data_IF_476780376522
#
_entry.id   IF_476780376522
#
_cell.length_a   1.000
_cell.length_b   1.000
_cell.length_c   1.000
_cell.angle_alpha   90.00
_cell.angle_beta   90.00
_cell.angle_gamma   90.00
#
_symmetry.space_group_name_H-M   'P 1'
#
loop_
_entity.id
_entity.type
_entity.pdbx_description
1 polymer ?
#
# COMPACT_ATOMS: atom_id res chain seq x y z
N UNK A 1 14.09 -26.01 27.40
CA UNK A 1 14.25 -26.13 25.88
C UNK A 1 14.17 -25.16 25.54
N UNK A 2 14.67 -24.16 24.67
CA UNK A 2 14.07 -23.56 23.98
C UNK A 2 14.32 -23.50 22.57
N UNK A 3 13.02 -23.28 21.65
CA UNK A 3 12.79 -23.20 20.45
C UNK A 3 12.56 -21.90 19.65
N UNK A 4 13.54 -21.51 18.79
CA UNK A 4 13.61 -20.90 17.82
C UNK A 4 13.22 -20.50 16.27
N UNK A 5 11.97 -20.36 15.97
CA UNK A 5 11.14 -20.40 14.71
C UNK A 5 10.51 -19.23 14.32
N UNK A 6 10.48 -19.04 12.96
CA UNK A 6 9.53 -17.97 12.43
C UNK A 6 7.77 -18.38 12.61
N UNK A 7 7.00 -17.81 12.49
CA UNK A 7 5.70 -18.11 12.57
C UNK A 7 5.82 -19.19 11.37
N UNK A 8 4.63 -20.08 11.45
CA UNK A 8 4.60 -20.92 10.19
C UNK A 8 2.93 -21.74 10.83
N UNK A 9 2.39 -21.75 10.15
CA UNK A 9 1.19 -22.75 9.77
C UNK A 9 1.73 -23.84 9.95
N UNK A 10 2.92 -25.20 9.87
CA UNK A 10 2.78 -25.93 10.03
C UNK A 10 3.43 -26.41 11.26
N UNK A 11 3.56 -25.50 11.87
CA UNK A 11 4.31 -25.56 13.27
C UNK A 11 3.43 -26.30 14.43
N UNK A 12 3.65 -27.80 14.91
CA UNK A 12 2.42 -28.39 15.89
C UNK A 12 2.07 -27.57 16.92
N UNK A 13 0.51 -27.73 16.70
CA UNK A 13 -0.34 -26.71 17.88
C UNK A 13 -0.24 -27.07 19.27
N UNK A 14 0.17 -28.47 19.47
CA UNK A 14 0.30 -29.17 20.73
C UNK A 14 2.03 -28.50 21.75
N UNK A 15 2.76 -28.36 20.25
CA UNK A 15 3.74 -27.92 21.32
C UNK A 15 3.80 -26.50 21.45
N UNK A 16 3.00 -25.18 20.73
CA UNK A 16 2.71 -24.64 21.25
C UNK A 16 1.79 -24.08 22.23
N UNK A 17 0.54 -24.56 22.14
CA UNK A 17 0.11 -24.85 22.92
C UNK A 17 0.58 -24.95 25.16
N UNK A 18 1.34 -26.10 24.80
CA UNK A 18 2.34 -26.85 26.37
C UNK A 18 3.56 -25.74 25.87
N UNK A 19 3.81 -25.14 25.73
CA UNK A 19 5.22 -24.02 25.50
C UNK A 19 5.07 -22.79 26.35
N UNK A 20 5.82 -22.11 27.06
CA UNK A 20 5.87 -20.33 26.73
C UNK A 20 6.34 -19.70 25.81
N UNK A 21 5.37 -18.95 25.30
CA UNK A 21 6.15 -18.23 24.16
C UNK A 21 6.50 -17.01 24.52
N UNK A 22 7.74 -16.21 23.44
CA UNK A 22 8.23 -15.35 23.45
C UNK A 22 8.19 -14.44 22.34
N UNK A 23 7.43 -13.39 21.68
CA UNK A 23 7.85 -12.85 20.95
C UNK A 23 9.07 -12.01 20.78
N UNK A 24 9.99 -11.62 19.48
CA UNK A 24 10.98 -10.75 19.65
C UNK A 24 10.46 -9.62 18.42
N UNK A 25 9.93 -8.47 18.50
CA UNK A 25 9.71 -7.64 17.73
C UNK A 25 10.85 -6.56 17.77
N UNK A 26 10.82 -5.76 16.03
CA UNK A 26 11.42 -4.57 16.60
C UNK A 26 11.21 -3.61 17.38
N UNK A 27 11.55 -2.77 18.31
CA UNK A 27 11.34 -1.03 19.04
C UNK A 27 9.96 -0.49 18.02
N UNK A 28 9.22 -0.36 18.86
CA UNK A 28 8.07 0.58 18.06
C UNK A 28 8.51 1.64 18.83
N UNK A 29 8.46 3.09 17.92
CA UNK A 29 8.49 4.45 18.05
C UNK A 29 10.41 4.67 17.62
N UNK A 30 10.25 6.29 17.17
CA UNK A 30 11.36 6.37 17.13
C UNK A 30 12.73 6.67 18.28
N UNK A 31 11.77 6.60 19.31
CA UNK A 31 12.51 6.84 20.44
C UNK A 31 13.69 5.87 20.53
N UNK A 32 12.92 4.49 20.29
CA UNK A 32 13.76 3.03 20.77
C UNK A 32 14.16 2.70 19.86
N UNK A 33 13.88 2.53 18.60
CA UNK A 33 14.79 2.78 17.09
C UNK A 33 15.94 3.31 17.74
N UNK A 34 16.10 4.49 17.93
CA UNK A 34 17.52 5.58 18.12
C UNK A 34 18.50 4.86 18.95
N UNK A 35 17.48 4.21 20.13
CA UNK A 35 18.47 3.57 21.35
C UNK A 35 19.08 2.46 20.76
N UNK A 36 18.20 2.09 19.96
CA UNK A 36 18.46 0.52 19.80
C UNK A 36 20.15 0.60 18.78
N UNK A 37 19.83 1.60 17.86
CA UNK A 37 20.95 1.83 16.68
C UNK A 37 22.68 2.00 17.95
N UNK A 38 22.39 3.54 19.21
CA UNK A 38 23.31 3.21 19.96
C UNK A 38 24.07 2.91 20.55
N UNK A 39 23.15 1.29 21.16
CA UNK A 39 23.13 0.46 21.66
C UNK A 39 23.81 -1.11 21.68
N UNK A 40 24.10 -0.98 19.91
CA UNK A 40 24.37 -1.91 19.27
C UNK A 40 25.96 -1.71 18.81
N UNK A 41 26.33 -2.36 18.15
CA UNK A 41 27.68 -2.67 17.93
C UNK A 41 27.46 -2.16 16.22
N UNK A 42 28.35 -1.02 15.74
CA UNK A 42 29.67 -0.86 16.26
C UNK A 42 29.55 0.32 17.05
N UNK A 43 28.62 1.24 17.06
CA UNK A 43 28.31 2.30 17.43
C UNK A 43 28.67 2.86 19.34
N UNK A 44 27.93 1.42 19.69
CA UNK A 44 28.48 1.06 21.31
C UNK A 44 29.87 0.60 21.85
N UNK A 45 30.71 0.39 20.50
CA UNK A 45 32.22 0.49 21.27
C UNK A 45 32.94 1.84 20.87
N UNK A 46 33.06 2.50 22.14
CA UNK A 46 33.52 4.00 22.61
C UNK A 46 35.00 3.90 21.45
N UNK A 47 35.63 2.70 21.50
CA UNK A 47 36.89 3.14 20.91
C UNK A 47 36.53 3.25 19.08
N UNK A 48 35.92 2.39 18.77
CA UNK A 48 35.04 2.91 17.06
C UNK A 48 34.95 4.01 17.31
N UNK A 49 33.86 4.41 18.27
CA UNK A 49 33.50 5.72 17.93
C UNK A 49 34.15 6.71 18.22
N UNK A 50 35.27 6.87 18.56
CA UNK A 50 36.41 7.83 18.80
C UNK A 50 37.60 7.77 17.49
N UNK A 51 37.30 6.73 16.61
CA UNK A 51 38.43 6.58 15.76
C UNK A 51 38.39 7.23 14.54
N UNK A 52 37.25 8.12 14.32
CA UNK A 52 37.49 8.85 13.42
C UNK A 52 38.09 9.94 13.44
N UNK A 53 38.71 10.57 12.27
CA UNK A 53 39.91 11.62 12.48
C UNK A 53 38.80 12.68 12.37
N UNK A 54 37.72 12.98 11.70
CA UNK A 54 36.64 14.00 11.47
C UNK A 54 35.49 13.69 12.63
N UNK A 55 35.91 13.90 13.71
CA UNK A 55 34.94 13.97 14.46
C UNK A 55 33.94 14.43 14.69
N UNK A 56 33.90 16.04 14.32
CA UNK A 56 32.47 17.01 14.21
C UNK A 56 31.47 16.00 13.26
N UNK A 57 32.01 16.25 12.16
CA UNK A 57 31.43 15.50 10.71
C UNK A 57 31.22 13.95 11.12
N UNK A 58 31.94 13.09 11.80
CA UNK A 58 31.05 12.25 12.28
C UNK A 58 30.22 12.07 12.79
N UNK A 59 30.51 12.86 14.48
CA UNK A 59 28.90 12.63 15.00
C UNK A 59 27.88 13.22 14.77
N UNK A 60 27.91 14.33 13.95
CA UNK A 60 26.72 14.36 13.31
C UNK A 60 25.95 13.66 12.47
N UNK A 61 26.76 13.16 11.38
CA UNK A 61 26.64 12.05 10.55
C UNK A 61 25.85 11.00 10.60
N UNK A 62 26.44 10.71 11.79
CA UNK A 62 26.13 9.17 12.41
C UNK A 62 24.60 9.36 13.08
N UNK A 63 24.57 10.40 13.62
CA UNK A 63 23.23 10.54 14.81
C UNK A 63 22.55 10.61 13.41
N UNK A 64 22.30 11.60 12.29
CA UNK A 64 21.93 11.47 11.30
C UNK A 64 21.25 10.62 10.02
N UNK A 65 22.11 9.36 10.58
CA UNK A 65 22.17 8.33 9.66
C UNK A 65 20.86 7.32 10.62
N UNK A 66 21.52 7.87 12.00
CA UNK A 66 21.01 6.26 13.15
C UNK A 66 19.33 6.97 12.79
N UNK A 67 19.19 8.08 12.43
CA UNK A 67 17.05 9.05 12.79
C UNK A 67 17.10 9.09 11.27
N UNK A 68 17.91 8.44 10.31
CA UNK A 68 17.41 8.10 8.99
C UNK A 68 16.85 6.51 9.04
N UNK A 69 17.71 5.35 9.66
CA UNK A 69 17.38 4.34 10.00
C UNK A 69 15.85 4.10 10.88
N UNK A 70 15.93 4.57 11.45
CA UNK A 70 14.77 5.11 12.50
C UNK A 70 13.46 5.24 11.70
N UNK A 71 13.38 6.19 11.13
CA UNK A 71 12.50 6.66 10.05
C UNK A 71 11.84 5.94 8.79
N UNK A 72 12.91 5.34 8.36
CA UNK A 72 12.27 4.12 7.42
C UNK A 72 12.17 2.83 8.31
N UNK A 73 12.50 2.06 9.38
CA UNK A 73 12.15 1.26 9.82
C UNK A 73 10.57 2.03 10.37
N UNK A 74 9.97 3.24 11.06
CA UNK A 74 8.62 3.17 11.41
C UNK A 74 8.09 3.57 10.40
N UNK A 75 8.25 4.26 9.08
CA UNK A 75 7.40 4.37 7.87
C UNK A 75 6.90 3.63 7.61
N UNK A 76 6.95 2.05 7.53
CA UNK A 76 6.33 0.44 7.58
C UNK A 76 5.38 0.54 8.47
N UNK A 77 4.48 1.25 9.39
CA UNK A 77 3.27 1.38 9.97
C UNK A 77 2.45 2.19 9.47
N UNK A 78 2.85 3.32 8.35
CA UNK A 78 1.89 3.84 7.84
C UNK A 78 1.05 3.09 6.23
N UNK A 79 1.57 1.92 6.05
CA UNK A 79 1.14 1.03 5.25
C UNK A 79 1.49 1.98 3.65
N UNK A 80 0.51 1.89 2.79
CA UNK A 80 1.03 2.75 1.25
C UNK A 80 1.28 3.98 1.22
N UNK A 81 0.77 4.65 2.80
CA UNK A 81 1.67 6.19 2.88
C UNK A 81 2.81 6.32 3.31
N UNK A 82 3.34 5.63 3.88
CA UNK A 82 4.86 5.27 4.44
C UNK A 82 5.86 4.60 3.68
N UNK A 83 5.32 3.44 2.69
CA UNK A 83 5.99 2.24 1.65
C UNK A 83 5.04 2.14 0.82
N UNK A 84 5.25 1.47 -0.51
CA UNK A 84 4.07 0.56 -1.27
C UNK A 84 4.11 -0.51 -1.19
N UNK A 85 5.77 -1.22 -0.38
CA UNK A 85 5.80 -2.34 -0.23
C UNK A 85 6.60 -2.40 1.08
N UNK A 86 5.67 -3.32 1.96
CA UNK A 86 6.35 -3.01 3.40
C UNK A 86 7.79 -3.72 3.43
N UNK A 87 9.36 -3.17 3.34
CA UNK A 87 10.43 -3.33 3.69
C UNK A 87 10.71 -3.58 4.31
N UNK A 88 11.71 -4.54 5.13
CA UNK A 88 12.05 -4.92 6.06
C UNK A 88 13.70 -4.39 5.83
N UNK A 89 13.81 -3.17 6.47
CA UNK A 89 14.85 -2.55 7.13
C UNK A 89 15.72 -2.90 7.88
N UNK A 90 16.93 -3.42 8.26
CA UNK A 90 17.64 -3.91 9.17
C UNK A 90 18.85 -3.88 9.98
N UNK A 91 19.24 -4.02 10.74
CA UNK A 91 20.75 -3.32 11.86
C UNK A 91 21.56 -4.11 10.56
N UNK A 92 21.92 -4.84 9.80
CA UNK A 92 22.84 -5.17 9.00
C UNK A 92 22.47 -3.96 7.95
N UNK A 93 22.04 -3.06 7.51
CA UNK A 93 21.90 -1.96 6.38
C UNK A 93 22.41 -0.60 7.15
N UNK A 94 22.07 -0.90 8.40
CA UNK A 94 22.21 0.30 9.11
C UNK A 94 23.89 0.34 9.29
N UNK A 95 24.15 -0.88 10.00
CA UNK A 95 25.98 -1.54 10.06
C UNK A 95 26.71 -1.30 8.97
N UNK A 96 26.38 -1.64 8.08
CA UNK A 96 27.05 -1.46 7.08
C UNK A 96 27.81 0.09 6.78
N UNK A 97 26.39 1.10 6.63
CA UNK A 97 26.23 1.98 6.36
C UNK A 97 27.14 2.79 7.17
N UNK A 98 26.74 2.67 8.67
CA UNK A 98 28.03 3.41 9.83
C UNK A 98 29.93 3.02 9.42
N UNK A 99 29.82 1.66 9.16
CA UNK A 99 31.24 1.20 8.86
C UNK A 99 31.61 2.42 7.26
N UNK A 100 31.03 2.64 6.14
CA UNK A 100 31.33 3.42 5.39
C UNK A 100 31.97 4.68 5.58
N UNK A 101 30.82 5.22 5.96
CA UNK A 101 30.91 6.11 6.85
C UNK A 101 31.38 6.65 7.09
N UNK A 102 32.23 6.22 8.30
CA UNK A 102 33.51 6.42 8.96
C UNK A 102 34.84 5.70 7.81
N UNK A 103 34.73 5.17 7.30
CA UNK A 103 35.77 4.95 6.00
C UNK A 103 36.13 5.75 5.22
N UNK A 104 34.76 6.80 4.60
CA UNK A 104 35.03 7.94 4.05
C UNK A 104 35.28 8.95 4.62
N UNK A 105 35.23 9.59 5.70
CA UNK A 105 35.44 10.58 6.76
C UNK A 105 37.01 10.20 7.08
N UNK A 106 37.56 9.05 6.90
CA UNK A 106 39.19 8.93 7.28
C UNK A 106 39.65 8.65 5.86
N UNK A 107 39.80 8.60 5.15
CA UNK A 107 40.13 8.14 3.98
C UNK A 107 40.05 9.60 3.18
N UNK A 108 39.15 10.51 3.07
CA UNK A 108 38.76 11.55 2.10
C UNK A 108 39.16 12.84 2.68
N UNK A 109 39.63 13.97 2.42
CA UNK A 109 39.59 15.25 3.03
C UNK A 109 38.50 16.56 2.89
N UNK A 110 37.67 15.98 2.20
CA UNK A 110 36.20 16.19 2.19
C UNK A 110 35.07 15.12 2.32
N UNK A 111 34.01 15.65 3.26
CA UNK A 111 32.82 15.02 3.28
C UNK A 111 32.15 14.40 1.70
N UNK A 112 32.24 13.28 1.38
CA UNK A 112 31.95 12.89 0.05
C UNK A 112 30.51 12.09 -0.13
N UNK A 113 29.21 13.60 -0.33
CA UNK A 113 28.21 13.31 0.26
C UNK A 113 27.51 12.30 -1.01
N UNK A 114 28.00 12.70 -2.56
CA UNK A 114 27.27 12.02 -3.48
C UNK A 114 27.80 10.60 -3.40
N UNK A 115 28.76 10.10 -2.70
CA UNK A 115 29.18 8.70 -2.62
C UNK A 115 28.77 8.12 -1.42
N UNK A 116 28.46 9.05 -0.30
CA UNK A 116 27.14 8.63 1.19
C UNK A 116 26.06 8.45 0.37
N UNK A 117 25.33 9.21 -0.36
CA UNK A 117 24.15 9.12 -0.91
C UNK A 117 23.71 7.86 -1.95
N UNK A 118 24.88 7.61 -2.97
CA UNK A 118 24.78 6.58 -3.97
C UNK A 118 24.85 5.29 -3.23
N UNK A 119 25.71 5.07 -2.48
CA UNK A 119 25.84 4.17 -1.47
C UNK A 119 24.92 3.63 -0.20
N UNK A 120 24.67 4.39 0.48
CA UNK A 120 23.32 4.46 1.34
C UNK A 120 21.90 3.94 0.64
N UNK A 121 21.43 5.20 -0.20
CA UNK A 121 20.45 5.03 -0.77
C UNK A 121 20.28 4.44 -1.82
N UNK A 122 21.02 3.80 -2.96
CA UNK A 122 20.83 3.03 -3.83
C UNK A 122 21.99 1.44 -3.36
N UNK A 123 22.82 1.20 -2.92
CA UNK A 123 23.42 -0.02 -2.45
C UNK A 123 22.51 -0.71 -1.23
N UNK A 124 23.16 0.18 -0.40
CA UNK A 124 22.84 -0.57 0.95
C UNK A 124 21.17 -0.59 1.69
N UNK A 125 20.64 0.45 1.53
CA UNK A 125 18.78 0.33 1.80
C UNK A 125 18.23 0.25 0.46
N UNK A 126 18.54 0.99 -0.67
CA UNK A 126 18.08 0.51 -1.79
C UNK A 126 17.99 -0.55 -2.45
N UNK A 127 18.99 -1.51 -2.18
CA UNK A 127 19.31 -2.94 -2.75
C UNK A 127 17.92 -3.64 -2.02
N UNK A 128 16.91 -3.22 -1.13
CA UNK A 128 15.95 -3.81 -0.56
C UNK A 128 14.67 -3.35 -1.57
N UNK A 129 14.54 -2.15 -2.16
CA UNK A 129 13.52 -1.17 -2.64
C UNK A 129 13.50 -1.57 -4.24
N UNK A 130 12.19 -2.44 -4.40
CA UNK A 130 12.00 -2.80 -6.03
C UNK A 130 11.22 -1.93 -6.25
N UNK A 131 10.43 -1.49 -5.69
CA UNK A 131 9.31 -0.07 -6.50
C UNK A 131 9.91 1.29 -6.59
N UNK A 132 9.81 1.87 -8.13
CA UNK A 132 10.85 3.04 -8.12
C UNK A 132 10.19 4.06 -7.93
N UNK A 133 8.95 4.70 -7.17
CA UNK A 133 8.45 5.63 -5.90
C UNK A 133 8.67 5.50 -4.92
N UNK A 134 8.87 4.26 -4.58
CA UNK A 134 9.43 3.99 -2.80
C UNK A 134 11.21 4.32 -2.82
N UNK A 135 11.88 3.96 -4.26
CA UNK A 135 13.18 4.05 -4.34
C UNK A 135 13.24 6.09 -4.33
N UNK A 136 12.41 6.24 -5.51
CA UNK A 136 12.80 8.09 -5.31
C UNK A 136 12.51 8.40 -3.81
N UNK A 137 11.24 7.94 -2.69
CA UNK A 137 11.17 8.15 -1.86
C UNK A 137 12.51 8.22 -0.77
N UNK A 138 12.71 6.99 -0.48
CA UNK A 138 14.01 6.61 -0.14
C UNK A 138 15.31 7.86 -0.23
N UNK A 139 15.53 7.80 -1.26
CA UNK A 139 16.28 8.85 -1.81
C UNK A 139 16.10 10.23 -1.53
N UNK A 140 14.53 10.51 -1.18
CA UNK A 140 14.64 11.54 -1.34
C UNK A 140 14.43 12.39 0.46
N UNK A 141 14.42 11.16 1.39
CA UNK A 141 14.27 11.32 2.12
C UNK A 141 15.97 11.27 3.02
N UNK A 142 16.85 10.31 2.55
CA UNK A 142 18.58 10.25 2.58
C UNK A 142 18.85 11.72 2.43
N UNK A 143 18.48 12.39 1.13
CA UNK A 143 19.14 13.97 1.45
C UNK A 143 18.59 14.69 2.47
N UNK A 144 17.56 14.92 3.19
CA UNK A 144 17.27 15.28 4.34
C UNK A 144 18.47 15.08 5.78
N UNK A 145 18.76 13.79 5.76
CA UNK A 145 19.92 13.13 6.41
C UNK A 145 21.51 13.72 6.57
N UNK A 146 21.51 13.35 4.98
CA UNK A 146 23.33 13.59 4.68
C UNK A 146 22.84 15.23 3.68
N UNK A 147 23.42 16.22 4.33
CA UNK A 147 23.69 17.60 3.52
C UNK A 147 24.57 18.30 4.32
N UNK A 148 24.93 19.10 3.53
CA UNK A 148 25.89 20.43 4.41
C UNK A 148 25.16 21.19 5.38
N UNK A 149 24.28 21.16 5.48
CA UNK A 149 22.81 21.80 6.33
C UNK A 149 23.37 21.04 7.79
N UNK A 150 23.49 19.53 7.70
CA UNK A 150 23.60 18.69 8.73
C UNK A 150 24.31 18.81 10.20
N UNK A 151 26.01 19.51 9.53
CA UNK A 151 26.94 19.83 10.11
C UNK A 151 27.01 21.18 10.36
N UNK A 152 26.81 22.09 9.48
CA UNK A 152 26.83 23.53 9.74
C UNK A 152 26.21 24.83 9.95
N UNK A 153 24.82 23.99 10.16
CA UNK A 153 23.62 24.76 10.65
C UNK A 153 23.38 23.75 12.37
N UNK A 154 23.87 24.53 13.06
CA UNK A 154 23.04 24.14 14.58
C UNK A 154 21.69 24.48 14.99
N UNK A 155 21.42 24.79 14.31
CA UNK A 155 19.05 25.09 14.15
C UNK A 155 18.25 24.17 12.88
N UNK A 156 19.40 23.08 11.81
CA UNK A 156 19.03 22.25 11.31
C UNK A 156 18.07 21.77 12.14
N UNK A 157 16.79 21.45 11.77
CA UNK A 157 15.81 20.62 12.17
C UNK A 157 15.35 19.37 11.16
N UNK A 158 14.97 18.33 11.67
CA UNK A 158 14.48 17.00 10.35
C UNK A 158 13.29 16.75 10.42
N UNK A 159 12.42 17.77 10.97
CA UNK A 159 10.83 17.69 10.65
C UNK A 159 10.62 19.47 10.77
N UNK A 160 9.32 19.61 10.61
CA UNK A 160 9.02 21.19 10.31
C UNK A 160 8.63 21.75 11.63
N UNK A 161 8.10 20.83 12.81
CA UNK A 161 8.10 21.46 13.89
C UNK A 161 9.40 22.15 14.13
N UNK A 162 10.64 21.93 14.10
CA UNK A 162 11.57 22.14 14.38
C UNK A 162 12.41 21.54 16.14
N UNK A 163 11.58 20.45 16.40
CA UNK A 163 11.30 19.69 17.65
C UNK A 163 12.72 18.99 17.78
N UNK A 164 12.87 18.00 16.28
CA UNK A 164 14.02 17.62 16.30
C UNK A 164 14.82 17.75 15.49
N UNK A 165 16.22 18.19 16.15
CA UNK A 165 17.38 18.70 15.48
C UNK A 165 18.72 17.41 15.78
N UNK A 166 19.75 17.95 15.34
CA UNK A 166 21.26 17.18 16.27
C UNK A 166 21.48 17.51 17.05
N UNK A 167 21.78 16.56 18.32
CA UNK A 167 21.97 17.32 19.82
C UNK A 167 23.14 18.36 19.71
N UNK A 168 22.85 19.01 20.60
CA UNK A 168 24.15 19.84 21.06
C UNK A 168 25.26 19.54 21.52
N UNK A 169 25.29 18.24 22.16
CA UNK A 169 26.47 17.48 22.55
C UNK A 169 26.52 15.94 21.38
N UNK A 170 27.35 16.65 20.69
CA UNK A 170 26.97 15.20 19.48
C UNK A 170 27.92 13.97 20.15
N UNK A 171 28.87 14.11 21.12
CA UNK A 171 29.59 12.70 21.84
C UNK A 171 28.56 11.68 22.18
N UNK A 172 28.66 10.24 22.24
CA UNK A 172 27.84 8.95 22.78
C UNK A 172 27.64 9.58 23.66
N UNK A 173 27.29 10.01 24.76
CA UNK A 173 27.05 10.20 26.04
C UNK A 173 25.50 11.78 25.74
N UNK A 174 26.22 12.33 24.77
CA UNK A 174 25.49 13.72 25.09
C UNK A 174 24.24 13.13 23.59
N UNK A 175 24.56 12.31 22.55
CA UNK A 175 23.70 11.53 21.86
C UNK A 175 22.22 10.84 22.62
N UNK A 176 22.92 10.12 23.49
CA UNK A 176 22.19 9.29 24.51
C UNK A 176 21.16 9.66 25.62
N UNK A 177 21.85 10.85 26.02
CA UNK A 177 20.65 11.66 26.80
C UNK A 177 19.42 12.62 25.88
N UNK A 178 20.01 13.23 24.71
CA UNK A 178 19.41 13.55 23.65
C UNK A 178 17.96 12.96 23.30
N UNK A 179 18.66 11.54 23.09
CA UNK A 179 17.22 10.07 22.55
C UNK A 179 16.70 10.12 24.29
N UNK A 180 17.38 9.99 25.13
CA UNK A 180 16.21 9.64 26.23
C UNK A 180 15.78 10.52 26.36
N UNK A 181 15.50 11.90 26.28
CA UNK A 181 14.76 13.17 26.22
C UNK A 181 13.61 13.22 25.57
N UNK A 182 13.74 12.29 24.17
CA UNK A 182 12.59 12.59 23.25
C UNK A 182 11.51 11.65 23.75
N UNK A 183 10.15 12.46 23.54
CA UNK A 183 8.81 11.72 23.58
C UNK A 183 8.98 10.78 23.20
N UNK A 184 7.85 9.30 24.11
CA UNK A 184 7.52 7.99 23.76
C UNK A 184 6.67 8.14 22.01
N UNK A 185 5.37 9.02 22.27
CA UNK A 185 4.71 9.53 21.15
C UNK A 185 5.41 10.47 20.21
N UNK A 186 5.55 10.13 18.75
CA UNK A 186 6.18 11.26 18.49
C UNK A 186 4.72 11.55 16.92
N UNK A 187 4.62 13.07 16.51
CA UNK A 187 3.44 12.99 15.55
C UNK A 187 4.35 12.59 14.02
N UNK A 188 3.35 12.48 12.85
CA UNK A 188 3.50 11.59 11.88
C UNK A 188 4.65 12.85 10.73
N UNK A 189 4.07 13.88 11.56
CA UNK A 189 5.47 15.01 10.47
C UNK A 189 6.91 14.58 10.65
N UNK A 190 7.70 14.02 11.57
CA UNK A 190 8.69 13.39 11.79
C UNK A 190 9.16 12.40 10.84
N UNK A 191 8.24 11.96 10.13
CA UNK A 191 8.28 10.62 9.55
C UNK A 191 8.72 11.26 7.93
N UNK A 192 8.33 12.79 7.97
CA UNK A 192 7.96 13.31 6.42
C UNK A 192 6.31 13.30 6.50
N UNK A 193 5.19 12.92 7.13
CA UNK A 193 3.71 12.45 6.61
C UNK A 193 3.33 13.31 7.40
N UNK A 194 1.87 13.92 6.57
CA UNK A 194 0.97 14.53 7.18
C UNK A 194 0.37 13.90 8.25
N UNK A 195 -0.34 14.20 9.11
CA UNK A 195 -1.12 14.35 10.80
C UNK A 195 -2.44 13.45 10.33
N UNK A 196 -3.06 13.37 9.00
CA UNK A 196 -3.91 12.38 9.06
C UNK A 196 -3.33 10.70 8.72
N UNK A 197 -2.17 10.80 8.33
CA UNK A 197 -1.35 9.68 8.43
C UNK A 197 -1.89 8.00 9.62
N UNK A 198 -1.55 9.15 10.68
CA UNK A 198 -1.78 8.69 12.22
C UNK A 198 -3.11 8.14 12.14
N UNK A 199 -4.33 8.61 11.47
CA UNK A 199 -5.42 8.52 11.20
C UNK A 199 -6.08 6.99 10.77
N UNK A 200 -5.36 6.83 9.66
CA UNK A 200 -5.41 5.80 8.70
C UNK A 200 -4.19 4.82 9.60
N UNK A 201 -2.99 5.28 10.15
CA UNK A 201 -2.26 3.85 10.74
C UNK A 201 -3.13 2.96 11.84
N UNK A 202 -3.86 3.95 12.80
CA UNK A 202 -5.20 3.53 13.91
C UNK A 202 -6.55 2.93 13.46
N UNK A 203 -6.97 3.48 12.63
CA UNK A 203 -7.80 2.98 11.39
C UNK A 203 -7.22 1.43 11.12
N UNK A 204 -6.25 1.38 11.08
CA UNK A 204 -6.01 -0.40 10.16
C UNK A 204 -5.42 -1.12 11.45
N UNK A 205 -4.89 -0.46 12.34
CA UNK A 205 -4.23 -1.51 13.73
C UNK A 205 -6.14 -1.57 14.32
N UNK A 206 -6.80 -0.82 14.33
CA UNK A 206 -7.77 -0.99 15.20
C UNK A 206 -8.89 -1.81 14.22
N UNK A 207 -8.72 -2.63 13.11
CA UNK A 207 -9.28 -2.98 12.62
C UNK A 207 -8.90 -4.53 12.16
N UNK A 208 -7.28 -4.72 12.37
CA UNK A 208 -6.40 -5.89 12.62
C UNK A 208 -6.98 -6.22 13.82
N UNK A 209 -7.09 -5.39 14.88
CA UNK A 209 -7.40 -5.89 16.43
C UNK A 209 -8.87 -6.33 15.71
N UNK A 210 -10.21 -5.90 15.80
CA UNK A 210 -11.15 -5.83 15.48
C UNK A 210 -11.37 -7.10 14.63
N UNK A 211 -10.19 -7.86 13.71
CA UNK A 211 -10.75 -8.71 13.05
C UNK A 211 -10.53 -9.94 14.06
N UNK A 212 -8.76 -9.95 14.37
CA UNK A 212 -8.41 -10.85 15.32
C UNK A 212 -9.43 -11.59 16.44
N UNK A 213 -10.38 -10.44 16.88
CA UNK A 213 -11.26 -10.75 17.81
C UNK A 213 -12.66 -11.51 17.04
N UNK A 214 -12.77 -11.09 15.97
CA UNK A 214 -14.01 -11.54 15.40
C UNK A 214 -13.46 -13.44 15.08
N UNK A 215 -11.73 -13.69 14.74
CA UNK A 215 -11.34 -14.84 14.93
C UNK A 215 -11.33 -15.61 16.30
N UNK A 216 -11.37 -15.06 17.18
CA UNK A 216 -11.40 -15.31 18.37
C UNK A 216 -12.80 -15.64 18.75
N UNK A 217 -14.16 -15.39 18.47
CA UNK A 217 -15.45 -15.31 18.37
C UNK A 217 -15.48 -16.94 18.52
N UNK A 218 -15.72 -17.92 19.07
CA UNK A 218 -16.19 -19.00 18.56
C UNK A 218 -17.77 -18.74 18.15
N UNK A 219 -17.53 -19.19 16.99
CA UNK A 219 -18.77 -19.24 16.05
C UNK A 219 -19.95 -18.83 17.33
N UNK A 220 -20.63 -17.90 17.10
CA UNK A 220 -22.01 -17.98 18.14
C UNK A 220 -22.54 -18.89 17.67
N UNK A 221 -22.58 -20.34 17.92
CA UNK A 221 -23.95 -21.48 18.24
C UNK A 221 -24.57 -20.77 19.08
N UNK A 222 -25.84 -20.05 18.15
CA UNK A 222 -27.24 -20.07 18.15
C UNK A 222 -27.47 -19.64 19.45
N UNK A 223 -27.59 -18.78 20.27
CA UNK A 223 -28.00 -18.12 21.43
C UNK A 223 -29.69 -17.49 20.57
N UNK A 224 -29.26 -17.20 19.38
CA UNK A 224 -30.33 -16.41 18.74
C UNK A 224 -30.52 -17.23 17.47
N UNK A 225 -31.73 -17.98 17.20
CA UNK A 225 -32.29 -19.09 16.41
C UNK A 225 -31.40 -18.72 15.01
N UNK A 226 -31.01 -20.30 14.46
CA UNK A 226 -30.72 -20.47 13.06
C UNK A 226 -30.87 -19.80 11.64
N UNK A 227 -33.16 -19.43 11.93
CA UNK A 227 -33.54 -19.16 10.98
C UNK A 227 -33.09 -17.39 10.82
N UNK A 228 -32.48 -16.85 11.88
CA UNK A 228 -32.24 -15.21 11.63
C UNK A 228 -31.27 -14.97 11.05
N UNK A 229 -30.20 -15.54 10.88
CA UNK A 229 -28.92 -15.44 9.89
C UNK A 229 -29.37 -16.22 8.67
N UNK A 230 -30.22 -16.61 8.39
CA UNK A 230 -30.14 -17.73 7.20
C UNK A 230 -31.10 -16.86 6.54
N UNK A 231 -32.21 -16.01 7.14
CA UNK A 231 -33.29 -15.38 6.44
C UNK A 231 -32.53 -13.81 6.11
N UNK A 232 -31.56 -13.56 7.14
CA UNK A 232 -30.74 -12.41 6.64
C UNK A 232 -29.81 -12.55 5.53
N UNK A 233 -29.62 -13.86 5.05
CA UNK A 233 -28.15 -13.97 3.95
C UNK A 233 -29.27 -14.17 3.01
N UNK A 234 -30.59 -14.98 3.10
CA UNK A 234 -30.96 -15.15 1.71
C UNK A 234 -31.94 -13.81 1.20
N UNK A 235 -32.15 -12.79 2.53
CA UNK A 235 -32.59 -11.80 1.67
C UNK A 235 -31.52 -10.79 1.06
N UNK A 236 -30.49 -10.84 1.80
CA UNK A 236 -29.53 -10.05 1.25
C UNK A 236 -28.85 -10.56 -0.27
N UNK A 237 -29.11 -11.94 -0.59
CA UNK A 237 -28.67 -12.40 -1.67
C UNK A 237 -30.26 -11.91 -2.61
N UNK A 238 -30.92 -12.17 -2.16
CA UNK A 238 -32.74 -11.92 -3.11
C UNK A 238 -32.44 -10.49 -3.62
N UNK A 239 -32.09 -9.73 -2.66
CA UNK A 239 -31.86 -8.12 -2.69
C UNK A 239 -31.10 -7.97 -3.72
N UNK A 240 -29.58 -8.60 -3.70
CA UNK A 240 -28.50 -8.03 -5.07
C UNK A 240 -29.28 -8.21 -6.05
N UNK A 241 -29.38 -9.92 -5.86
CA UNK A 241 -29.44 -10.44 -7.22
C UNK A 241 -30.65 -9.98 -8.50
N UNK A 242 -31.70 -9.41 -7.26
CA UNK A 242 -32.37 -7.82 -7.77
C UNK A 242 -32.23 -6.98 -8.64
N UNK A 243 -31.23 -6.33 -8.03
CA UNK A 243 -30.11 -5.54 -8.65
C UNK A 243 -29.31 -5.46 -9.80
N UNK A 244 -28.54 -6.83 -10.01
CA UNK A 244 -27.89 -7.14 -10.71
C UNK A 244 -28.31 -6.96 -12.40
N UNK A 245 -28.22 -6.16 -13.09
CA UNK A 245 -28.64 -6.60 -14.65
C UNK A 245 -28.38 -7.40 -15.47
N UNK A 246 -29.34 -7.34 -16.37
CA UNK A 246 -28.51 -8.81 -17.47
C UNK A 246 -27.31 -8.30 -18.09
N UNK A 247 -26.61 -9.72 -18.80
CA UNK A 247 -25.36 -9.74 -18.95
C UNK A 247 -25.60 -8.64 -20.16
N UNK A 248 -24.30 -7.88 -20.44
CA UNK A 248 -24.20 -7.41 -21.83
C UNK A 248 -24.31 -8.03 -23.14
N UNK A 249 -25.03 -7.96 -24.20
CA UNK A 249 -25.30 -8.02 -25.69
C UNK A 249 -23.61 -8.24 -26.20
N UNK A 250 -22.48 -9.34 -26.60
CA UNK A 250 -21.67 -8.87 -26.97
C UNK A 250 -21.75 -9.09 -28.14
N UNK A 251 -22.53 -9.70 -28.93
CA UNK A 251 -22.58 -9.63 -29.95
C UNK A 251 -23.08 -8.22 -30.87
N UNK A 252 -24.44 -8.27 -30.15
CA UNK A 252 -24.88 -6.19 -30.24
C UNK A 252 -23.46 -5.46 -30.63
N UNK A 253 -23.22 -5.14 -29.20
CA UNK A 253 -22.29 -4.44 -28.98
C UNK A 253 -20.64 -4.60 -30.16
N UNK A 254 -20.51 -5.89 -30.53
CA UNK A 254 -19.92 -6.37 -31.73
C UNK A 254 -20.02 -5.85 -33.13
N UNK A 255 -21.61 -5.61 -33.29
CA UNK A 255 -21.72 -5.17 -34.40
C UNK A 255 -21.68 -3.71 -34.49
N UNK A 256 -22.13 -3.07 -33.17
CA UNK A 256 -22.67 -1.38 -33.12
C UNK A 256 -21.05 -0.86 -33.16
N UNK A 257 -19.47 -1.48 -32.44
CA UNK A 257 -18.46 -1.19 -31.96
C UNK A 257 -17.94 -2.13 -32.98
N UNK A 258 -17.35 -2.02 -34.03
CA UNK A 258 -16.59 -2.83 -34.76
C UNK A 258 -14.68 -2.57 -34.40
N UNK A 259 -14.06 -3.70 -34.39
CA UNK A 259 -12.89 -3.30 -34.61
C UNK A 259 -12.23 -2.59 -35.48
N UNK A 260 -11.72 -1.18 -34.80
CA UNK A 260 -11.02 -0.35 -36.04
C UNK A 260 -10.02 0.36 -35.83
N UNK A 261 -9.07 -0.16 -36.69
CA UNK A 261 -7.84 0.58 -36.40
C UNK A 261 -7.73 2.05 -36.14
N UNK A 262 -8.43 3.01 -36.56
CA UNK A 262 -8.37 3.91 -36.34
C UNK A 262 -9.09 4.60 -34.61
N UNK A 263 -9.88 3.16 -34.13
CA UNK A 263 -10.30 3.81 -33.08
C UNK A 263 -10.31 2.29 -31.72
N UNK A 264 -8.93 2.31 -31.02
CA UNK A 264 -8.74 0.93 -29.95
C UNK A 264 -9.98 0.87 -29.15
N UNK A 265 -10.76 2.10 -28.28
CA UNK A 265 -11.54 2.00 -27.78
C UNK A 265 -12.71 1.25 -28.18
N UNK A 266 -13.54 1.17 -29.17
CA UNK A 266 -14.07 -0.25 -29.27
C UNK A 266 -13.44 -1.55 -28.96
N UNK A 267 -12.36 -2.02 -28.90
CA UNK A 267 -11.53 -3.03 -28.85
C UNK A 267 -11.80 -3.11 -26.82
N UNK A 268 -10.88 -2.24 -26.32
CA UNK A 268 -11.37 -1.79 -24.37
C UNK A 268 -13.16 -2.18 -24.06
N UNK A 269 -13.56 -1.46 -24.96
CA UNK A 269 -14.64 -1.17 -24.44
C UNK A 269 -15.48 -2.92 -24.94
N UNK A 270 -15.65 -3.79 -25.31
CA UNK A 270 -15.62 -5.06 -25.86
C UNK A 270 -14.62 -6.03 -24.46
N UNK A 271 -13.55 -5.95 -24.40
CA UNK A 271 -12.89 -6.63 -23.28
C UNK A 271 -13.24 -6.18 -21.66
N UNK A 272 -13.75 -5.18 -21.50
CA UNK A 272 -14.52 -4.73 -20.32
C UNK A 272 -15.72 -5.34 -20.08
N UNK A 273 -16.59 -5.70 -20.84
CA UNK A 273 -18.04 -5.90 -20.89
C UNK A 273 -17.83 -7.37 -20.91
N UNK A 274 -17.03 -8.28 -21.41
CA UNK A 274 -16.86 -9.55 -21.10
C UNK A 274 -16.26 -9.59 -19.76
N UNK A 275 -15.36 -8.62 -19.21
CA UNK A 275 -15.10 -9.03 -17.77
C UNK A 275 -16.33 -9.08 -16.92
N UNK A 276 -16.97 -8.04 -17.00
CA UNK A 276 -18.40 -7.57 -16.26
C UNK A 276 -19.01 -8.82 -16.41
N UNK A 277 -19.48 -9.31 -17.64
CA UNK A 277 -20.30 -10.48 -17.79
C UNK A 277 -19.68 -12.02 -16.87
N UNK A 278 -18.36 -12.07 -17.06
CA UNK A 278 -17.70 -12.96 -16.16
C UNK A 278 -17.82 -13.41 -14.51
N UNK A 279 -17.73 -11.82 -13.88
CA UNK A 279 -18.08 -11.42 -12.91
C UNK A 279 -19.47 -11.95 -12.57
N UNK A 280 -20.57 -10.99 -13.29
CA UNK A 280 -21.66 -11.01 -12.92
C UNK A 280 -22.61 -12.35 -12.77
N UNK A 281 -21.84 -13.41 -13.95
CA UNK A 281 -22.19 -14.76 -13.64
C UNK A 281 -21.73 -15.13 -12.56
N UNK A 282 -20.45 -15.20 -12.34
CA UNK A 282 -20.15 -15.89 -10.69
C UNK A 282 -21.06 -15.19 -9.78
N UNK A 283 -21.73 -14.05 -9.43
CA UNK A 283 -22.04 -13.31 -8.71
C UNK A 283 -23.45 -13.91 -8.37
N UNK A 284 -24.64 -14.11 -9.66
CA UNK A 284 -25.60 -14.61 -10.01
C UNK A 284 -25.69 -16.28 -9.80
N UNK A 285 -24.66 -16.48 -10.13
CA UNK A 285 -24.55 -18.25 -9.88
C UNK A 285 -25.09 -18.52 -8.83
N UNK A 286 -23.64 -17.96 -7.87
CA UNK A 286 -23.42 -18.41 -6.32
C UNK A 286 -24.60 -17.64 -5.23
N UNK A 287 -25.34 -16.35 -5.74
CA UNK A 287 -26.11 -16.46 -4.71
C UNK A 287 -27.15 -16.93 -5.03
N UNK A 288 -27.77 -17.34 -6.59
CA UNK A 288 -28.97 -18.04 -6.48
C UNK A 288 -28.51 -20.01 -5.88
N UNK A 289 -26.92 -20.46 -5.71
CA UNK A 289 -26.74 -21.44 -4.92
C UNK A 289 -26.76 -21.08 -3.77
N UNK A 290 -26.37 -19.88 -3.17
CA UNK A 290 -26.30 -19.88 -1.65
C UNK A 290 -28.00 -20.28 -1.11
N UNK A 291 -29.00 -19.41 -2.15
CA UNK A 291 -30.25 -19.25 -1.73
C UNK A 291 -30.76 -20.94 -1.62
N UNK A 292 -30.70 -21.71 -2.52
CA UNK A 292 -31.18 -23.16 -2.74
C UNK A 292 -30.56 -23.97 -1.67
N UNK A 293 -29.17 -23.85 -1.10
CA UNK A 293 -28.70 -24.70 -0.11
C UNK A 293 -29.29 -24.03 1.40
N UNK A 294 -29.29 -23.27 1.61
CA UNK A 294 -30.37 -22.08 2.78
C UNK A 294 -31.64 -22.95 2.76
N UNK A 295 -32.48 -23.25 1.15
CA UNK A 295 -33.51 -24.19 1.25
C UNK A 295 -33.45 -25.36 1.79
N UNK A 296 -32.39 -26.07 1.46
CA UNK A 296 -31.62 -27.43 1.63
C UNK A 296 -31.73 -28.12 0.22
N UNK A 297 -31.93 -27.69 -1.05
CA UNK A 297 -32.25 -27.81 -2.40
C UNK A 297 -30.92 -28.15 -2.44
N UNK A 298 -29.87 -27.65 -2.26
CA UNK A 298 -28.46 -27.67 -2.78
C UNK A 298 -27.62 -28.47 -1.78
N UNK A 299 -26.78 -29.38 -1.88
CA UNK A 299 -26.22 -29.66 -0.91
C UNK A 299 -24.62 -28.20 -0.56
N UNK A 300 -24.38 -28.02 0.91
CA UNK A 300 -23.24 -27.25 1.57
C UNK A 300 -22.33 -27.45 1.08
N UNK A 301 -21.29 -26.65 0.29
CA UNK A 301 -19.79 -27.33 -0.25
C UNK A 301 -19.24 -25.68 0.66
N UNK A 302 -17.73 -25.94 0.82
CA UNK A 302 -16.81 -25.54 1.39
C UNK A 302 -16.94 -24.32 0.61
N UNK A 303 -17.06 -23.87 -0.81
CA UNK A 303 -17.26 -22.72 -1.65
C UNK A 303 -18.43 -21.94 -1.07
N UNK A 304 -19.61 -22.59 -0.95
CA UNK A 304 -21.00 -21.71 -0.49
C UNK A 304 -20.84 -21.54 0.69
N UNK A 305 -20.27 -22.17 2.12
CA UNK A 305 -19.73 -21.96 3.57
C UNK A 305 -18.95 -20.99 3.49
N UNK A 306 -18.49 -20.71 2.56
CA UNK A 306 -17.32 -18.91 2.43
C UNK A 306 -18.00 -18.47 2.12
N UNK A 307 -19.03 -18.47 1.25
CA UNK A 307 -19.54 -16.94 0.63
C UNK A 307 -20.93 -16.62 1.60
N UNK A 308 -21.56 -18.14 2.39
CA UNK A 308 -22.74 -17.76 3.22
C UNK A 308 -21.35 -16.95 4.44
N UNK A 309 -20.69 -17.52 4.63
CA UNK A 309 -19.72 -16.88 6.21
C UNK A 309 -19.51 -15.49 5.91
N UNK A 310 -19.39 -15.22 4.54
CA UNK A 310 -18.80 -13.37 4.12
C UNK A 310 -19.87 -12.61 4.29
N UNK A 311 -20.52 -13.06 3.75
CA UNK A 311 -22.33 -12.28 3.46
C UNK A 311 -22.82 -12.30 4.90
N UNK A 312 -22.38 -13.33 5.76
CA UNK A 312 -22.85 -12.77 6.92
C UNK A 312 -22.57 -11.75 8.28
N UNK A 313 -21.45 -11.77 7.73
CA UNK A 313 -20.09 -10.36 7.99
C UNK A 313 -20.26 -9.01 7.07
N UNK A 314 -20.84 -9.09 6.31
CA UNK A 314 -20.72 -8.34 5.43
C UNK A 314 -19.24 -7.78 4.10
N UNK A 315 -18.98 -9.17 3.86
CA UNK A 315 -17.56 -9.04 3.14
C UNK A 315 -17.83 -9.30 2.30
N UNK A 316 -17.11 -9.24 0.92
CA UNK A 316 -16.88 -9.70 -0.36
C UNK A 316 -16.50 -10.77 -0.30
N UNK A 317 -17.53 -12.18 -0.84
CA UNK A 317 -16.56 -13.57 -0.87
C UNK A 317 -15.73 -14.02 -1.39
N UNK A 318 -14.70 -14.65 -1.37
CA UNK A 318 -13.62 -14.94 -2.44
C UNK A 318 -13.52 -15.23 -3.23
N UNK A 319 -14.48 -16.07 -3.81
CA UNK A 319 -14.78 -16.42 -5.17
C UNK A 319 -15.28 -15.09 -5.96
N UNK A 320 -16.07 -14.06 -5.76
CA UNK A 320 -16.36 -12.73 -6.23
C UNK A 320 -14.76 -11.94 -6.92
N UNK A 321 -14.11 -11.91 -5.58
CA UNK A 321 -12.66 -11.21 -5.85
C UNK A 321 -11.37 -11.68 -6.03
N UNK A 322 -11.38 -13.13 -6.71
CA UNK A 322 -10.55 -13.89 -7.18
C UNK A 322 -11.15 -13.35 -9.16
N UNK A 323 -12.47 -12.93 -9.19
CA UNK A 323 -13.00 -12.36 -10.32
C UNK A 323 -13.61 -11.52 -10.75
N UNK A 324 -13.14 -10.47 -9.91
CA UNK A 324 -13.38 -9.00 -9.16
C UNK A 324 -12.35 -7.71 -9.54
N UNK A 325 -12.38 -6.52 -10.35
CA UNK A 325 -11.43 -5.66 -9.38
C UNK A 325 -10.68 -5.42 -8.61
N UNK A 326 -9.81 -4.96 -8.16
CA UNK A 326 -9.49 -4.83 -6.65
C UNK A 326 -10.07 -3.84 -6.17
N UNK A 327 -10.61 -4.03 -4.91
CA UNK A 327 -11.00 -3.46 -3.95
C UNK A 327 -11.49 -3.86 -2.51
N UNK A 328 -11.20 -3.04 -1.61
CA UNK A 328 -11.33 -2.85 -0.32
C UNK A 328 -12.49 -2.69 0.13
N UNK A 329 -13.95 -2.50 -0.64
CA UNK A 329 -14.95 -2.12 -0.39
C UNK A 329 -15.72 -3.22 0.73
N UNK A 330 -16.15 -3.50 1.95
CA UNK A 330 -17.34 -4.16 2.24
C UNK A 330 -18.20 -4.18 1.44
N UNK A 331 -19.11 -5.38 1.58
CA UNK A 331 -20.09 -5.69 0.31
C UNK A 331 -21.11 -5.22 -0.07
N UNK A 332 -21.82 -4.32 0.70
CA UNK A 332 -22.65 -3.36 0.55
C UNK A 332 -22.11 -2.04 -0.51
N UNK A 333 -21.07 -1.51 0.10
CA UNK A 333 -20.14 -0.52 -0.92
C UNK A 333 -19.76 -1.51 -2.21
N UNK A 334 -18.96 -1.84 -2.28
CA UNK A 334 -18.78 -3.28 -3.29
C UNK A 334 -20.03 -3.58 -4.94
N UNK A 335 -20.97 -3.50 -4.18
CA UNK A 335 -22.12 -3.91 -5.15
C UNK A 335 -22.57 -2.95 -5.64
N UNK A 336 -22.85 -1.37 -4.98
CA UNK A 336 -23.00 -0.03 -5.06
C UNK A 336 -22.18 0.21 -6.12
N UNK A 337 -21.01 -0.06 -6.20
CA UNK A 337 -19.66 0.29 -6.91
C UNK A 337 -19.92 -0.21 -7.87
N UNK A 338 -20.10 -1.71 -7.98
CA UNK A 338 -20.25 -2.55 -9.13
C UNK A 338 -21.45 -1.82 -10.48
N UNK A 339 -22.81 -1.66 -9.48
CA UNK A 339 -24.03 -1.65 -10.12
C UNK A 339 -23.47 0.15 -11.14
N UNK A 340 -22.85 0.87 -10.18
CA UNK A 340 -22.25 2.30 -10.83
C UNK A 340 -21.19 1.87 -12.09
N UNK A 341 -20.53 1.14 -11.76
CA UNK A 341 -19.27 0.59 -13.25
C UNK A 341 -20.13 0.29 -14.46
N UNK A 342 -21.52 -0.82 -13.76
CA UNK A 342 -21.97 -1.30 -15.09
C UNK A 342 -22.71 -0.59 -16.07
N UNK A 343 -23.31 0.29 -15.24
CA UNK A 343 -24.35 1.72 -15.96
C UNK A 343 -23.58 2.50 -16.29
N UNK A 344 -21.61 2.18 -16.52
CA UNK A 344 -21.53 3.51 -16.94
C UNK A 344 -20.83 3.04 -18.65
N UNK A 345 -20.89 1.52 -18.27
CA UNK A 345 -20.53 1.04 -19.66
C UNK A 345 -21.68 0.67 -20.46
N UNK A 346 -23.18 0.68 -19.49
CA UNK A 346 -24.51 0.59 -20.31
C UNK A 346 -24.54 1.96 -20.96
N UNK A 347 -24.51 3.34 -20.11
CA UNK A 347 -24.52 4.38 -20.58
C UNK A 347 -23.46 4.77 -22.17
N UNK A 348 -22.45 4.11 -22.15
CA UNK A 348 -21.78 4.02 -23.26
C UNK A 348 -22.25 3.48 -24.53
N UNK A 349 -22.77 2.09 -24.28
CA UNK A 349 -23.31 1.63 -25.19
C UNK A 349 -24.68 2.21 -25.90
N UNK A 350 -25.20 2.83 -25.05
CA UNK A 350 -26.41 3.67 -25.32
C UNK A 350 -26.32 4.81 -26.14
N UNK A 351 -25.56 5.80 -25.44
CA UNK A 351 -25.38 7.13 -25.52
C UNK A 351 -24.10 7.54 -26.37
N UNK A 352 -23.13 6.89 -27.00
CA UNK A 352 -21.84 6.43 -27.03
C UNK A 352 -20.69 6.97 -26.01
N UNK A 353 -19.19 6.86 -26.77
CA UNK A 353 -18.35 7.03 -25.78
C UNK A 353 -18.77 8.63 -24.81
N UNK A 354 -17.91 8.49 -23.40
CA UNK A 354 -18.33 9.14 -22.62
C UNK A 354 -16.86 10.86 -22.74
N UNK A 355 -17.60 11.37 -22.94
CA UNK A 355 -16.25 12.73 -22.52
C UNK A 355 -15.04 12.70 -21.79
N UNK A 356 -15.64 12.37 -20.84
CA UNK A 356 -14.79 12.60 -19.26
C UNK A 356 -15.19 10.51 -18.96
N UNK A 357 -13.95 9.98 -18.75
CA UNK A 357 -13.98 8.92 -18.57
C UNK A 357 -13.83 8.42 -17.43
N UNK A 358 -14.53 7.85 -16.24
CA UNK A 358 -14.22 7.17 -14.90
C UNK A 358 -13.20 6.13 -15.17
N UNK A 359 -12.11 6.60 -14.68
CA UNK A 359 -10.83 5.66 -14.63
C UNK A 359 -10.88 4.57 -13.65
N UNK A 360 -11.21 4.86 -12.68
CA UNK A 360 -11.25 3.58 -11.70
C UNK A 360 -12.63 2.67 -11.84
N UNK A 361 -13.33 3.36 -13.12
CA UNK A 361 -14.20 2.36 -13.25
C UNK A 361 -14.17 1.14 -14.16
N UNK A 362 -13.08 1.46 -15.00
CA UNK A 362 -12.50 0.49 -15.43
C UNK A 362 -12.01 -0.93 -14.75
N UNK A 363 -12.62 -2.11 -15.15
CA UNK A 363 -12.43 -3.45 -14.62
C UNK A 363 -10.33 -4.03 -14.71
N UNK A 364 -9.98 -3.01 -15.74
CA UNK A 364 -7.92 -3.28 -15.84
C UNK A 364 -7.95 -1.90 -16.66
N UNK A 365 -7.71 -0.65 -16.12
CA UNK A 365 -7.12 0.47 -16.81
C UNK A 365 -5.99 0.52 -17.37
N UNK A 366 -5.19 -0.11 -17.59
CA UNK A 366 -4.06 -0.14 -18.27
C UNK A 366 -4.26 -0.57 -19.77
N UNK A 367 -5.39 -0.97 -20.08
CA UNK A 367 -5.86 -1.53 -21.75
C UNK A 367 -6.39 -0.31 -21.92
N UNK A 368 -7.32 0.32 -20.76
CA UNK A 368 -7.84 2.27 -21.34
C UNK A 368 -6.81 3.32 -21.65
N UNK A 369 -5.51 2.95 -20.69
CA UNK A 369 -4.25 4.06 -21.41
C UNK A 369 -3.51 3.53 -22.33
N UNK A 370 -3.66 2.18 -22.71
CA UNK A 370 -2.96 1.59 -23.70
C UNK A 370 -3.95 2.26 -25.22
N UNK A 371 -4.95 1.77 -25.13
CA UNK A 371 -6.01 2.32 -25.82
C UNK A 371 -5.92 3.65 -26.44
N UNK A 372 -5.79 4.97 -25.03
CA UNK A 372 -5.32 6.04 -25.82
C UNK A 372 -4.35 6.21 -26.57
N UNK A 373 -3.29 5.62 -25.72
CA UNK A 373 -1.26 5.42 -26.61
C UNK A 373 -1.85 5.44 -28.00
N UNK A 374 -2.77 4.60 -28.45
CA UNK A 374 -2.50 3.97 -29.91
C UNK A 374 -3.21 4.78 -30.31
N UNK A 375 -4.83 5.35 -30.43
CA UNK A 375 -5.36 6.09 -31.05
C UNK A 375 -4.47 7.20 -31.05
N UNK A 376 -3.64 8.10 -30.31
CA UNK A 376 -2.57 8.91 -30.56
C UNK A 376 -1.63 8.54 -31.51
N UNK A 377 -0.80 7.77 -31.33
CA UNK A 377 0.26 6.89 -31.99
C UNK A 377 -0.17 6.87 -33.69
N UNK A 378 -1.70 6.15 -33.71
CA UNK A 378 -2.19 6.31 -35.69
C UNK A 378 -2.28 7.41 -36.16
N UNK A 379 -2.86 8.75 -34.98
CA UNK A 379 -3.15 9.62 -35.63
C UNK A 379 -2.08 10.34 -36.03
N UNK A 380 -1.54 10.23 -35.45
CA UNK A 380 0.18 11.75 -35.80
C UNK A 380 1.47 10.44 -36.09
N UNK A 381 1.09 9.32 -36.84
CA UNK A 381 1.92 8.50 -37.30
C UNK A 381 3.45 8.36 -36.52
N UNK A 382 3.08 8.07 -35.22
CA UNK A 382 4.58 7.89 -34.29
C UNK A 382 4.46 6.33 -33.82
N UNK A 383 5.80 5.96 -33.13
CA UNK A 383 5.72 4.53 -32.54
C UNK A 383 5.49 4.64 -31.72
N UNK A 384 4.66 3.97 -30.78
CA UNK A 384 3.72 3.95 -29.36
C UNK A 384 5.02 4.01 -28.21
N UNK A 385 5.95 3.10 -28.80
CA UNK A 385 7.28 3.18 -27.72
C UNK A 385 7.80 4.59 -27.14
N UNK A 386 7.46 5.64 -27.94
CA UNK A 386 8.12 6.55 -27.91
C UNK A 386 7.25 7.84 -27.30
N UNK A 387 5.88 7.26 -26.59
CA UNK A 387 4.60 8.36 -26.07
C UNK A 387 5.21 7.85 -24.83
N UNK A 388 4.60 8.81 -24.15
CA UNK A 388 4.16 8.97 -22.66
C UNK A 388 3.50 9.87 -22.12
N UNK A 389 2.86 9.96 -21.05
CA UNK A 389 1.78 10.40 -20.98
C UNK A 389 1.67 11.84 -19.88
N UNK A 390 1.36 12.81 -20.51
CA UNK A 390 1.95 14.15 -19.93
C UNK A 390 0.28 14.48 -19.15
N UNK A 391 0.11 14.77 -17.92
CA UNK A 391 -1.28 15.59 -17.04
C UNK A 391 -1.42 16.85 -16.58
N UNK A 392 -2.43 17.00 -16.77
CA UNK A 392 -2.86 18.75 -16.85
C UNK A 392 -4.42 18.84 -15.96
N UNK A 393 -4.14 19.54 -14.70
CA UNK A 393 -5.31 19.19 -13.72
C UNK A 393 -6.39 20.43 -14.60
N UNK A 394 -7.19 19.77 -14.84
CA UNK A 394 -8.29 20.28 -15.24
C UNK A 394 -8.95 20.88 -14.43
N UNK A 395 -10.54 21.63 -14.10
CA UNK A 395 -11.63 22.10 -13.83
C UNK A 395 -12.38 21.05 -13.18
N UNK A 396 -13.95 21.31 -13.01
CA UNK A 396 -14.77 20.40 -12.67
C UNK A 396 -15.32 19.49 -13.27
N UNK A 397 -15.82 17.98 -13.18
CA UNK A 397 -16.04 17.35 -14.53
C UNK A 397 -17.14 17.68 -15.26
N UNK A 398 -18.27 18.71 -14.79
CA UNK A 398 -19.35 19.86 -14.99
C UNK A 398 -18.72 21.08 -16.10
N UNK A 399 -17.43 21.51 -15.71
CA UNK A 399 -16.82 22.46 -16.56
C UNK A 399 -16.15 22.88 -17.75
N UNK A 400 -15.71 21.30 -18.14
CA UNK A 400 -14.99 20.84 -19.22
C UNK A 400 -16.23 21.03 -20.73
N UNK A 401 -15.48 21.43 -21.51
CA UNK A 401 -15.88 21.79 -22.86
C UNK A 401 -16.34 20.61 -23.71
N UNK A 402 -15.89 20.72 -24.85
CA UNK A 402 -15.77 19.87 -26.29
C UNK A 402 -14.59 18.71 -25.62
N UNK A 403 -14.17 17.72 -26.70
CA UNK A 403 -13.54 17.08 -26.66
C UNK A 403 -11.97 17.55 -26.80
N UNK A 404 -11.11 16.62 -25.83
CA UNK A 404 -9.87 17.07 -25.76
C UNK A 404 -9.13 16.96 -27.55
N UNK A 405 -8.20 18.31 -27.89
CA UNK A 405 -7.59 18.11 -29.22
C UNK A 405 -6.84 16.71 -29.30
N UNK A 406 -6.42 16.40 -28.12
CA UNK A 406 -5.50 15.32 -28.03
C UNK A 406 -5.43 14.40 -26.57
N UNK A 407 -5.48 13.75 -26.34
CA UNK A 407 -6.02 12.44 -25.11
C UNK A 407 -6.96 12.17 -24.84
N UNK A 408 -7.83 12.24 -23.31
CA UNK A 408 -8.84 11.80 -23.20
C UNK A 408 -8.65 12.71 -22.13
N UNK A 409 -10.00 12.92 -21.22
CA UNK A 409 -10.39 13.73 -19.77
C UNK A 409 -10.86 12.55 -19.31
N UNK A 410 -10.19 12.40 -17.68
CA UNK A 410 -10.36 11.20 -16.81
C UNK A 410 -11.00 12.15 -15.63
N UNK A 411 -11.41 11.27 -14.90
CA UNK A 411 -12.12 11.31 -13.54
C UNK A 411 -11.97 10.34 -12.68
#
# INVERSE_FOLDING_TARGET
IWLTSYPSKAFPVSILQNGVKMTNEPPKGLKQNLLRSYLNDPISDIKFFKSCKRIIEWECLLFSLCFFHAVVQERRQFGPLGWNIPYEFNESDLRISVLQLQMFLNDYEDVPYEALLYLTGECNYGGRVTDDKDRRLLNSLLKNYYNHEVINNKDYTFSPSGKFKVPERTDYEGCLEYIRSLPISVWPEVYGLHDNADITKDNNESMLLLGGVLLTQTQISVAGGEGDTDSMVYNLAADILSKIPEQFDIEFVSGKYPVLYMNSMNTVLRQELIRFNRLTIVIKSTLKNVQKAIKGQVVMSAELEEVFSSMSIGKVPGVWDKKSYPSLKPLGGYVSDLLLRIKFFQDWIDRDAPKVYWLSGFFFTQSFLTGVMQNYARLHKIPIDHLDFEFEIMGEVGEVGDEPESGVFTH
#
